data_IF_406482439584
#
_entry.id   IF_406482439584
#
_cell.length_a   1.000
_cell.length_b   1.000
_cell.length_c   1.000
_cell.angle_alpha   90.00
_cell.angle_beta   90.00
_cell.angle_gamma   90.00
#
_symmetry.space_group_name_H-M   'P 1'
#
loop_
_entity.id
_entity.type
_entity.pdbx_description
1 polymer ?
#
# COMPACT_ATOMS: atom_id res chain seq x y z
N UNK A 1 25.26 38.59 8.57
CA UNK A 1 23.44 38.44 8.50
C UNK A 1 23.49 38.23 7.17
N UNK A 2 23.54 38.98 6.42
CA UNK A 2 22.80 38.57 4.68
C UNK A 2 23.44 37.18 4.33
N UNK A 3 24.61 37.32 4.29
CA UNK A 3 25.44 35.64 3.88
C UNK A 3 25.16 34.43 4.39
N UNK A 4 24.32 34.07 5.68
CA UNK A 4 24.26 33.37 6.26
C UNK A 4 22.79 33.01 5.49
N UNK A 5 21.91 33.74 5.45
CA UNK A 5 20.62 33.90 4.66
C UNK A 5 20.62 33.55 3.30
N UNK A 6 21.63 33.71 2.11
CA UNK A 6 21.61 33.52 1.00
C UNK A 6 21.76 31.51 0.99
N UNK A 7 23.26 31.58 1.86
CA UNK A 7 23.33 30.17 1.44
C UNK A 7 22.34 29.14 2.24
N UNK A 8 21.21 29.39 3.34
CA UNK A 8 20.30 28.72 3.57
C UNK A 8 19.70 28.70 3.13
N UNK A 9 19.21 29.77 2.04
CA UNK A 9 18.13 29.81 0.68
C UNK A 9 18.85 29.11 -0.12
N UNK A 10 19.89 28.87 -0.89
CA UNK A 10 20.59 28.26 -1.64
C UNK A 10 20.53 26.75 -1.32
N UNK A 11 21.01 26.43 0.34
CA UNK A 11 20.77 25.20 0.52
C UNK A 11 19.49 24.54 -0.05
N UNK A 12 17.83 25.03 1.06
CA UNK A 12 16.55 24.55 0.96
C UNK A 12 16.53 24.39 -0.36
N UNK A 13 16.79 25.57 -1.38
CA UNK A 13 16.68 25.20 -3.06
C UNK A 13 16.75 23.89 -3.28
N UNK A 14 18.30 23.65 -3.35
CA UNK A 14 19.22 22.32 -3.67
C UNK A 14 18.20 21.18 -3.18
N UNK A 15 17.89 21.44 -1.68
CA UNK A 15 17.29 20.27 -1.32
C UNK A 15 16.02 20.40 -1.88
N UNK A 16 15.00 21.07 -2.37
CA UNK A 16 13.95 21.09 -2.61
C UNK A 16 14.07 20.65 -4.36
N UNK A 17 14.92 20.77 -5.17
CA UNK A 17 15.11 20.26 -6.45
C UNK A 17 15.77 19.07 -6.48
N UNK A 18 16.38 18.89 -5.19
CA UNK A 18 16.87 17.40 -5.64
C UNK A 18 15.86 16.17 -4.90
N UNK A 19 14.92 16.42 -4.21
CA UNK A 19 14.12 15.50 -3.82
C UNK A 19 12.72 15.81 -4.87
N UNK A 20 12.52 16.68 -5.31
CA UNK A 20 11.81 17.17 -6.66
C UNK A 20 12.41 15.73 -7.78
N UNK A 21 13.46 15.72 -8.13
CA UNK A 21 13.97 15.01 -9.44
C UNK A 21 14.17 13.97 -9.05
N UNK A 22 14.34 13.65 -8.13
CA UNK A 22 14.08 11.86 -7.31
C UNK A 22 12.78 11.55 -7.58
N UNK A 23 11.67 12.42 -6.98
CA UNK A 23 10.21 12.08 -7.07
C UNK A 23 10.14 12.00 -8.72
N UNK A 24 10.68 12.83 -9.80
CA UNK A 24 10.11 12.30 -10.93
C UNK A 24 10.40 11.67 -12.07
N UNK A 25 12.27 11.18 -11.40
CA UNK A 25 12.63 9.97 -12.10
C UNK A 25 12.21 8.71 -11.59
N UNK A 26 11.62 8.39 -10.52
CA UNK A 26 10.67 7.10 -9.71
C UNK A 26 8.96 7.68 -9.97
N UNK A 27 8.89 6.98 -11.08
CA UNK A 27 7.25 6.79 -11.80
C UNK A 27 6.73 5.98 -10.87
N UNK A 28 5.68 6.75 -10.19
CA UNK A 28 4.74 5.87 -9.06
C UNK A 28 3.85 4.94 -9.72
N UNK A 29 3.51 5.19 -11.10
CA UNK A 29 2.40 3.92 -11.91
C UNK A 29 2.77 2.85 -11.86
N UNK A 30 4.56 2.90 -11.68
CA UNK A 30 5.12 1.06 -12.56
C UNK A 30 5.17 0.37 -11.08
N UNK A 31 5.06 1.30 -9.42
CA UNK A 31 4.62 0.18 -8.42
C UNK A 31 2.76 -0.28 -8.58
N UNK A 32 2.38 0.22 -9.49
CA UNK A 32 0.89 -0.13 -9.17
C UNK A 32 0.86 -1.56 -9.92
N UNK A 33 1.65 -2.24 -10.89
CA UNK A 33 2.22 -3.42 -11.89
C UNK A 33 2.46 -4.67 -10.81
N UNK A 34 3.99 -3.90 -9.91
CA UNK A 34 4.23 -4.46 -9.14
C UNK A 34 3.44 -5.03 -7.51
N UNK A 35 2.57 -4.05 -7.64
CA UNK A 35 1.78 -4.04 -6.33
C UNK A 35 0.66 -5.35 -6.42
N UNK A 36 0.04 -5.16 -7.41
CA UNK A 36 -0.83 -6.00 -8.42
C UNK A 36 -0.50 -7.46 -8.23
N UNK A 37 0.78 -7.36 -8.79
CA UNK A 37 1.49 -8.63 -8.83
C UNK A 37 1.27 -9.83 -7.60
N UNK A 38 2.43 -8.42 -6.43
CA UNK A 38 3.10 -9.09 -5.25
C UNK A 38 1.74 -9.69 -4.19
N UNK A 39 0.58 -8.79 -4.80
CA UNK A 39 -0.42 -9.31 -3.51
C UNK A 39 -1.41 -10.59 -4.30
N UNK A 40 -1.55 -10.50 -5.62
CA UNK A 40 -1.93 -12.33 -6.31
C UNK A 40 -0.65 -13.20 -5.93
N UNK A 41 0.58 -12.91 -5.98
CA UNK A 41 1.43 -14.14 -5.54
C UNK A 41 1.40 -14.54 -3.84
N UNK A 42 1.10 -13.34 -2.84
CA UNK A 42 1.29 -13.60 -1.62
C UNK A 42 0.13 -14.25 -0.34
N UNK A 43 -1.11 -13.38 -1.56
CA UNK A 43 -2.51 -13.73 -0.50
C UNK A 43 -3.12 -14.27 -1.27
N UNK A 44 -3.19 -14.62 -2.91
CA UNK A 44 -4.28 -15.11 -3.65
C UNK A 44 -5.62 -14.19 -4.41
N UNK A 45 -5.09 -13.31 -3.26
CA UNK A 45 -6.51 -11.92 -3.77
C UNK A 45 -6.18 -11.27 -5.11
N UNK A 46 -6.53 -10.92 -6.03
CA UNK A 46 -6.56 -9.98 -6.89
C UNK A 46 -7.11 -8.68 -6.37
N UNK A 47 -5.29 -7.08 -6.37
CA UNK A 47 -5.36 -6.25 -6.06
C UNK A 47 -6.27 -5.69 -7.51
N UNK A 48 -7.22 -4.83 -7.39
CA UNK A 48 -7.74 -3.94 -8.59
C UNK A 48 -7.35 -2.60 -8.05
N UNK A 49 -6.42 -1.44 -8.67
CA UNK A 49 -6.47 0.16 -8.12
C UNK A 49 -6.91 0.58 -9.74
N UNK A 50 -7.77 1.24 -9.25
CA UNK A 50 -8.49 2.12 -10.19
C UNK A 50 -8.07 3.28 -10.59
N UNK A 51 -7.19 3.65 -11.40
CA UNK A 51 -6.69 5.58 -11.37
C UNK A 51 -5.59 5.69 -10.94
N UNK A 52 -4.51 6.60 -11.29
CA UNK A 52 -3.43 6.57 -11.26
C UNK A 52 -2.66 7.08 -9.80
N UNK A 53 -1.27 6.48 -9.58
CA UNK A 53 -1.12 6.79 -8.51
C UNK A 53 -0.47 7.89 -8.23
N UNK A 54 -0.61 8.82 -7.02
CA UNK A 54 -0.37 9.68 -6.92
C UNK A 54 1.05 9.76 -5.75
N UNK A 55 2.17 11.04 -6.07
CA UNK A 55 3.11 10.89 -5.05
C UNK A 55 2.96 11.69 -4.28
N UNK A 56 2.95 11.87 -2.83
CA UNK A 56 2.63 12.62 -1.39
C UNK A 56 4.18 13.00 -0.89
N UNK A 57 5.07 13.59 -0.68
CA UNK A 57 6.40 13.89 -0.45
C UNK A 57 6.22 14.20 0.38
N UNK A 58 5.21 15.12 1.35
CA UNK A 58 5.61 15.83 2.76
C UNK A 58 4.23 15.47 3.62
N UNK A 59 4.01 15.38 4.68
CA UNK A 59 5.08 15.49 5.84
C UNK A 59 6.01 14.28 5.69
N UNK A 60 5.79 13.04 5.07
CA UNK A 60 6.39 11.92 4.77
C UNK A 60 5.96 11.27 3.46
N UNK A 61 6.69 10.37 2.61
CA UNK A 61 7.03 9.73 1.45
C UNK A 61 5.84 8.99 1.82
N UNK A 62 4.46 9.06 0.67
CA UNK A 62 3.31 7.99 0.37
C UNK A 62 2.75 8.16 -0.77
N UNK A 63 2.50 7.26 -1.24
CA UNK A 63 1.51 6.69 -2.53
C UNK A 63 -0.09 6.85 -2.43
N UNK A 64 -0.38 8.00 -2.78
CA UNK A 64 -1.74 7.90 -2.99
C UNK A 64 -2.60 6.71 -3.87
N UNK A 65 -3.53 5.92 -3.96
CA UNK A 65 -4.55 5.50 -5.28
C UNK A 65 -5.43 5.84 -4.89
N UNK A 66 -5.95 6.15 -6.22
CA UNK A 66 -7.55 6.12 -5.89
C UNK A 66 -8.65 4.53 -5.65
N UNK A 67 -9.62 4.46 -6.26
CA UNK A 67 -10.14 3.40 -5.93
C UNK A 67 -9.64 1.71 -5.96
N UNK A 68 -10.01 1.44 -4.87
CA UNK A 68 -9.17 -0.01 -4.56
C UNK A 68 -10.19 -1.00 -4.53
N UNK A 69 -10.18 -2.02 -5.14
CA UNK A 69 -10.95 -3.41 -4.72
C UNK A 69 -9.64 -4.42 -4.75
N UNK A 70 -10.44 -5.08 -3.48
CA UNK A 70 -9.27 -6.82 -3.36
C UNK A 70 -10.74 -7.97 -3.17
N UNK A 71 -10.38 -8.42 -4.42
CA UNK A 71 -11.14 -9.74 -4.84
C UNK A 71 -10.34 -11.56 -4.33
N UNK A 72 -11.34 -11.90 -3.42
CA UNK A 72 -10.54 -13.57 -3.11
C UNK A 72 -10.89 -13.99 -4.51
N UNK A 73 -9.63 -15.20 -5.00
CA UNK A 73 -9.99 -16.17 -6.05
C UNK A 73 -11.29 -16.63 -5.88
N UNK A 74 -12.02 -16.96 -6.93
CA UNK A 74 -13.42 -17.50 -6.66
C UNK A 74 -14.55 -16.65 -6.56
N UNK A 75 -14.53 -15.48 -5.62
CA UNK A 75 -15.57 -14.81 -4.75
C UNK A 75 -15.77 -14.04 -6.14
N UNK A 76 -17.40 -13.52 -6.04
CA UNK A 76 -18.08 -13.50 -7.57
C UNK A 76 -18.24 -11.48 -6.98
N UNK A 77 -17.98 -11.30 -5.17
CA UNK A 77 -17.72 -10.03 -5.20
C UNK A 77 -16.86 -9.81 -4.25
N UNK A 78 -16.32 -7.95 -3.86
CA UNK A 78 -14.93 -7.99 -3.68
C UNK A 78 -15.12 -7.77 -2.27
N UNK A 79 -13.74 -8.50 -1.54
CA UNK A 79 -13.61 -8.88 -0.28
C UNK A 79 -13.83 -6.98 0.63
N UNK A 80 -12.82 -5.89 -0.17
CA UNK A 80 -12.50 -4.74 0.37
C UNK A 80 -12.47 -3.77 -0.60
N UNK A 81 -13.29 -3.16 -0.36
CA UNK A 81 -13.43 -1.91 -1.46
C UNK A 81 -12.85 -0.81 -0.63
N UNK A 82 -12.36 -0.03 -1.04
CA UNK A 82 -11.55 1.54 -0.67
C UNK A 82 -11.95 2.59 -1.82
N UNK A 83 -12.69 3.44 -0.97
CA UNK A 83 -12.44 4.70 -2.29
C UNK A 83 -11.28 5.64 -2.30
N UNK A 84 -10.19 5.51 -1.19
CA UNK A 84 -8.49 5.87 -1.76
C UNK A 84 -7.87 5.31 -0.68
N UNK A 85 -6.94 4.89 -1.23
CA UNK A 85 -5.34 4.36 -0.37
C UNK A 85 -4.71 5.05 0.21
N UNK A 86 -3.78 5.10 0.71
CA UNK A 86 -2.79 5.97 1.14
C UNK A 86 -1.47 4.79 1.92
N UNK A 87 -0.60 4.89 0.94
CA UNK A 87 0.48 3.68 1.52
C UNK A 87 1.89 4.75 1.58
N UNK A 88 2.20 4.83 2.64
CA UNK A 88 3.35 5.10 3.61
C UNK A 88 4.44 4.53 3.21
N UNK A 89 5.53 4.93 2.44
CA UNK A 89 6.52 4.29 2.01
C UNK A 89 7.73 4.55 2.28
N UNK A 90 8.75 3.69 2.80
CA UNK A 90 10.62 4.61 2.82
C UNK A 90 11.26 4.96 1.52
N UNK A 91 12.14 6.02 1.71
CA UNK A 91 12.69 6.78 0.61
C UNK A 91 13.64 5.94 -0.03
N UNK A 92 14.37 5.51 1.33
CA UNK A 92 15.83 4.97 1.09
C UNK A 92 15.54 3.55 -0.36
N UNK A 93 14.72 2.65 -0.42
CA UNK A 93 14.43 1.24 -1.01
C UNK A 93 13.88 2.16 -2.05
N UNK A 94 13.24 2.64 -2.46
CA UNK A 94 12.93 3.60 -3.76
C UNK A 94 13.98 4.00 -4.93
N UNK A 95 14.92 4.32 -4.28
CA UNK A 95 15.81 3.93 -5.09
C UNK A 95 16.74 3.19 -6.20
N UNK A 96 16.20 1.80 -4.77
CA UNK A 96 16.54 0.64 -5.31
C UNK A 96 15.43 0.07 -6.37
N UNK A 97 14.26 0.73 -6.79
CA UNK A 97 12.98 0.27 -7.45
C UNK A 97 12.67 -0.59 -6.23
N UNK A 98 12.57 -0.79 -5.09
CA UNK A 98 11.89 -1.57 -3.83
C UNK A 98 10.45 -0.79 -3.18
N UNK A 99 9.72 -1.22 -3.45
CA UNK A 99 8.70 -0.94 -2.57
C UNK A 99 8.41 -1.33 -0.84
N UNK A 100 8.49 -0.57 -0.01
CA UNK A 100 8.69 -1.10 0.92
C UNK A 100 7.33 0.06 1.89
N UNK A 101 6.41 -1.04 1.88
CA UNK A 101 5.45 0.00 2.85
C UNK A 101 5.43 -0.21 4.31
N UNK A 102 5.40 0.76 4.63
CA UNK A 102 5.01 0.83 6.26
C UNK A 102 4.16 0.55 6.77
N UNK A 103 2.89 1.27 6.21
CA UNK A 103 1.65 1.54 6.88
C UNK A 103 0.94 2.05 5.68
N UNK A 104 -0.36 1.25 5.83
CA UNK A 104 -1.71 1.17 4.67
C UNK A 104 -2.78 1.90 5.41
N UNK A 105 -3.25 3.36 4.83
CA UNK A 105 -4.58 4.00 5.03
C UNK A 105 -5.56 3.74 4.21
N UNK A 106 -6.60 3.59 4.79
CA UNK A 106 -7.93 3.46 3.83
C UNK A 106 -9.11 4.23 4.42
N UNK A 107 -9.11 5.16 3.51
CA UNK A 107 -10.56 6.14 3.42
C UNK A 107 -11.82 5.24 2.78
N UNK A 108 -12.60 5.25 3.33
CA UNK A 108 -14.02 4.66 2.84
C UNK A 108 -13.77 3.33 2.54
N UNK A 109 -12.90 2.56 3.23
CA UNK A 109 -13.09 1.18 3.36
C UNK A 109 -13.91 0.13 3.71
N UNK A 110 -14.96 -0.38 3.22
CA UNK A 110 -16.27 -1.27 3.49
C UNK A 110 -15.75 -2.84 2.91
N UNK A 111 -15.29 -3.82 4.27
CA UNK A 111 -15.08 -5.15 4.43
C UNK A 111 -16.22 -5.58 4.34
N UNK A 112 -16.20 -6.36 3.49
CA UNK A 112 -17.64 -6.87 2.86
C UNK A 112 -17.07 -8.79 2.99
N UNK A 113 -17.44 -9.00 4.38
CA UNK A 113 -17.23 -10.43 4.42
C UNK A 113 -18.21 -11.58 4.30
N UNK A 114 -18.53 -11.64 3.06
CA UNK A 114 -19.07 -12.68 2.31
C UNK A 114 -18.89 -14.62 2.59
N UNK A 115 -20.01 -15.42 2.91
CA UNK A 115 -18.98 -17.01 2.99
C UNK A 115 -18.36 -16.94 1.95
N UNK A 116 -17.96 -16.40 0.64
CA UNK A 116 -17.95 -17.55 -0.30
C UNK A 116 -16.18 -16.49 0.05
N UNK A 117 -15.83 -15.52 0.88
CA UNK A 117 -14.53 -15.04 1.32
C UNK A 117 -13.97 -15.34 2.60
N UNK A 118 -14.99 -16.28 3.07
CA UNK A 118 -14.28 -16.66 4.39
C UNK A 118 -13.30 -17.88 3.96
N UNK A 119 -12.12 -17.40 5.06
CA UNK A 119 -10.78 -18.76 4.57
C UNK A 119 -11.00 -20.17 4.35
N UNK A 120 -11.04 -20.30 3.06
CA UNK A 120 -11.59 -22.05 2.70
C UNK A 120 -10.42 -22.53 3.41
N UNK A 121 -11.18 -23.48 4.91
CA UNK A 121 -10.31 -24.58 5.69
C UNK A 121 -9.47 -25.45 4.21
N UNK A 122 -8.35 -26.01 3.98
CA UNK A 122 -7.94 -26.87 3.51
C UNK A 122 -8.09 -27.67 4.13
N UNK A 123 -9.22 -29.14 3.78
CA UNK A 123 -8.96 -30.27 3.81
C UNK A 123 -8.15 -30.60 4.82
N UNK A 124 -6.80 -30.80 4.55
CA UNK A 124 -5.50 -30.92 4.87
C UNK A 124 -5.24 -30.02 6.18
N UNK A 125 -5.67 -28.87 6.32
CA UNK A 125 -5.63 -27.95 7.79
C UNK A 125 -5.54 -28.84 8.78
N UNK A 126 -4.57 -28.52 9.84
CA UNK A 126 -4.70 -29.08 11.29
C UNK A 126 -6.17 -28.56 11.86
N UNK A 127 -6.64 -29.23 12.55
CA UNK A 127 -8.10 -29.26 13.10
C UNK A 127 -7.51 -28.47 14.88
N UNK A 128 -7.87 -27.47 15.33
CA UNK A 128 -7.96 -26.64 16.27
C UNK A 128 -8.59 -27.75 17.81
N UNK A 129 -8.31 -28.33 18.52
CA UNK A 129 -7.88 -29.63 19.76
C UNK A 129 -9.22 -28.66 20.32
N UNK A 130 -10.73 -28.97 20.49
CA UNK A 130 -12.21 -28.85 21.06
C UNK A 130 -11.36 -28.26 22.16
N UNK A 131 -11.80 -27.25 22.27
CA UNK A 131 -11.50 -26.33 24.21
C UNK A 131 -12.68 -27.49 25.09
N UNK A 132 -11.86 -28.25 25.79
CA UNK A 132 -12.09 -28.81 26.60
C UNK A 132 -13.80 -27.97 27.51
N UNK A 133 -14.86 -27.81 27.82
CA UNK A 133 -15.60 -27.09 28.33
C UNK A 133 -15.41 -27.88 29.66
N UNK A 134 -14.39 -27.33 30.49
CA UNK A 134 -14.03 -27.86 31.60
C UNK A 134 -15.71 -27.65 32.68
N UNK A 135 -15.97 -28.79 33.36
CA UNK A 135 -17.41 -29.09 33.73
C UNK A 135 -17.41 -28.37 34.99
N UNK A 136 -18.28 -27.87 35.64
CA UNK A 136 -18.32 -26.42 36.38
C UNK A 136 -18.35 -26.97 37.83
#
# INVERSE_FOLDING_TARGET
MRRFLTTLMILLVVLVAGFSALVLLVNPNDFRAYMVQQVAARSEYQLQLDGPLRWHVWPQLSILSGRMTLTARGASEPLVRADNMRLDVALWPLLSHQLHVKQVMLKGGVIQLTPQTEAVRSDDAPVAPKDNTLPT
#
